data_IF_351532455791
#
_entry.id   IF_351532455791
#
_cell.length_a   1.000
_cell.length_b   1.000
_cell.length_c   1.000
_cell.angle_alpha   90.00
_cell.angle_beta   90.00
_cell.angle_gamma   90.00
#
_symmetry.space_group_name_H-M   'P 1'
#
loop_
_entity.id
_entity.type
_entity.pdbx_description
1 polymer ?
#
# COMPACT_ATOMS: atom_id res chain seq x y z
N UNK A 1 -4.58 -12.45 22.92
CA UNK A 1 -3.54 -12.93 21.55
C UNK A 1 -4.84 -12.34 20.12
N UNK A 2 -4.46 -10.93 19.61
CA UNK A 2 -5.23 -10.64 18.65
C UNK A 2 -5.45 -11.74 17.62
N UNK A 3 -6.39 -11.87 17.12
CA UNK A 3 -6.68 -12.43 15.86
C UNK A 3 -5.69 -11.92 14.42
N UNK A 4 -4.89 -10.81 14.95
CA UNK A 4 -3.79 -10.89 13.54
C UNK A 4 -2.82 -11.56 14.06
N UNK A 5 -2.42 -11.92 14.51
CA UNK A 5 -1.56 -13.20 14.85
C UNK A 5 -1.72 -14.84 14.90
N UNK A 6 -3.09 -14.93 14.86
CA UNK A 6 -3.21 -15.99 14.51
C UNK A 6 -2.98 -16.60 12.82
N UNK A 7 -2.72 -15.85 11.81
CA UNK A 7 -3.04 -15.73 10.68
C UNK A 7 -1.51 -15.74 10.12
N UNK A 8 -0.59 -15.78 10.78
CA UNK A 8 0.86 -15.02 10.44
C UNK A 8 1.75 -16.65 9.87
N UNK A 9 1.49 -17.09 9.95
CA UNK A 9 1.88 -18.32 9.61
C UNK A 9 2.11 -19.03 8.32
N UNK A 10 2.81 -18.22 7.30
CA UNK A 10 3.42 -18.66 6.51
C UNK A 10 4.82 -18.13 6.62
N UNK A 11 5.84 -19.26 6.07
CA UNK A 11 7.30 -18.90 6.25
C UNK A 11 7.07 -18.69 4.57
N UNK A 12 7.17 -17.13 4.29
CA UNK A 12 7.70 -16.57 3.05
C UNK A 12 8.92 -17.65 1.89
N UNK A 13 8.43 -18.71 2.02
CA UNK A 13 9.70 -19.41 1.65
C UNK A 13 9.92 -19.45 -0.13
N UNK A 14 8.76 -18.38 -0.71
CA UNK A 14 8.99 -18.08 -2.43
C UNK A 14 10.25 -16.40 -2.72
N UNK A 15 11.23 -17.30 -3.33
CA UNK A 15 11.95 -15.92 -3.87
C UNK A 15 11.57 -15.59 -5.25
N UNK A 16 9.97 -15.69 -4.81
CA UNK A 16 9.18 -15.02 -6.43
C UNK A 16 8.86 -13.47 -6.15
N UNK A 17 10.03 -12.86 -6.27
CA UNK A 17 9.68 -11.02 -6.11
C UNK A 17 8.54 -10.73 -6.94
N UNK A 18 7.33 -10.51 -7.17
CA UNK A 18 6.49 -9.70 -7.81
C UNK A 18 6.74 -8.51 -8.21
N UNK A 19 7.60 -7.47 -7.64
CA UNK A 19 8.31 -6.15 -7.58
C UNK A 19 10.01 -5.87 -7.27
N UNK A 20 10.53 -5.49 -7.99
CA UNK A 20 12.26 -4.93 -8.18
C UNK A 20 11.88 -3.88 -8.54
N UNK A 21 12.84 -2.92 -7.27
CA UNK A 21 13.34 -1.62 -7.24
C UNK A 21 15.16 -1.97 -7.29
N UNK A 22 15.45 -1.80 -8.56
CA UNK A 22 16.99 -1.88 -8.39
C UNK A 22 17.85 -1.16 -9.02
N UNK A 23 18.82 -0.85 -7.88
CA UNK A 23 19.83 0.66 -8.08
C UNK A 23 18.95 1.96 -7.89
N UNK A 24 18.09 1.99 -7.82
CA UNK A 24 16.75 3.31 -8.24
C UNK A 24 17.57 4.76 -7.75
N UNK A 25 17.81 5.99 -8.43
CA UNK A 25 18.20 6.89 -8.29
C UNK A 25 17.63 8.02 -8.68
N UNK A 26 17.38 9.12 -8.37
CA UNK A 26 16.50 10.32 -8.55
C UNK A 26 16.73 11.41 -7.74
N UNK A 27 16.78 12.60 -8.59
CA UNK A 27 17.07 13.79 -8.09
C UNK A 27 15.89 15.00 -8.27
N UNK A 28 15.57 15.62 -7.79
CA UNK A 28 14.99 17.22 -8.10
C UNK A 28 15.70 18.06 -7.35
N UNK A 29 16.10 18.22 -9.18
CA UNK A 29 17.12 19.79 -9.24
C UNK A 29 18.70 18.80 -8.42
N UNK A 30 18.98 19.93 -7.19
CA UNK A 30 20.55 19.06 -6.86
C UNK A 30 20.04 18.52 -6.09
N UNK A 31 18.82 18.22 -5.27
CA UNK A 31 18.59 17.32 -3.61
C UNK A 31 18.13 15.99 -4.33
N UNK A 32 19.08 15.07 -3.87
CA UNK A 32 19.25 13.52 -4.14
C UNK A 32 17.70 13.00 -2.97
N UNK A 33 17.10 12.31 -3.78
CA UNK A 33 15.98 12.10 -3.40
C UNK A 33 16.01 10.46 -2.93
N UNK A 34 16.38 9.69 -3.91
CA UNK A 34 16.90 8.18 -4.14
C UNK A 34 18.08 8.01 -4.21
N UNK A 35 19.33 7.32 -3.74
CA UNK A 35 20.59 6.50 -3.82
C UNK A 35 20.90 5.24 -4.00
N UNK A 36 20.52 5.11 -5.25
CA UNK A 36 21.26 3.15 -5.30
C UNK A 36 20.42 2.40 -4.53
N UNK A 37 19.01 2.73 -4.38
CA UNK A 37 18.04 2.14 -3.73
C UNK A 37 17.52 0.91 -4.49
N UNK A 38 17.54 -0.28 -3.44
CA UNK A 38 17.20 -1.41 -3.73
C UNK A 38 16.05 -2.14 -2.90
N UNK A 39 15.06 -2.24 -3.70
CA UNK A 39 13.49 -2.58 -2.76
C UNK A 39 12.83 -4.05 -3.52
N UNK A 40 12.39 -5.22 -2.46
CA UNK A 40 11.93 -6.15 -3.64
C UNK A 40 10.75 -6.29 -2.55
N UNK A 41 9.33 -7.00 -3.29
CA UNK A 41 8.25 -7.13 -2.95
C UNK A 41 7.72 -9.15 -3.15
N UNK A 42 7.67 -9.66 -2.24
CA UNK A 42 7.18 -10.79 -2.93
C UNK A 42 6.06 -11.45 -3.18
N UNK A 43 5.48 -12.07 -3.93
CA UNK A 43 4.02 -12.17 -4.19
C UNK A 43 3.38 -12.95 -3.08
N UNK A 44 1.54 -11.89 -2.68
CA UNK A 44 1.54 -12.64 -1.33
C UNK A 44 2.21 -11.74 0.11
N UNK A 45 2.78 -11.12 -0.13
CA UNK A 45 3.48 -10.18 1.21
C UNK A 45 3.26 -8.79 1.32
N UNK A 46 3.27 -8.72 2.71
CA UNK A 46 2.77 -6.90 3.22
C UNK A 46 4.34 -6.83 3.39
N UNK A 47 4.60 -5.45 2.93
CA UNK A 47 5.48 -5.08 2.81
C UNK A 47 5.82 -3.51 3.46
N UNK A 48 5.96 -3.42 4.62
CA UNK A 48 6.19 -1.57 5.19
C UNK A 48 7.38 -1.17 5.13
N UNK A 49 7.04 0.33 4.61
CA UNK A 49 8.24 1.50 4.66
C UNK A 49 8.26 2.19 5.38
N UNK A 50 9.07 2.72 6.30
CA UNK A 50 9.50 3.33 7.58
C UNK A 50 10.46 4.14 7.18
N UNK A 51 10.78 5.46 7.79
CA UNK A 51 11.85 6.53 7.88
C UNK A 51 10.93 7.57 7.72
N UNK A 52 11.89 8.33 8.33
CA UNK A 52 11.52 9.91 8.37
C UNK A 52 10.61 10.94 7.90
N UNK A 53 10.22 11.88 7.68
CA UNK A 53 9.08 12.66 6.89
C UNK A 53 10.48 13.24 5.69
N UNK A 54 9.63 13.20 4.12
CA UNK A 54 10.29 13.71 3.29
C UNK A 54 11.92 12.90 2.63
N UNK A 55 11.61 11.54 3.21
CA UNK A 55 12.46 10.83 2.96
C UNK A 55 12.73 9.45 1.54
N UNK A 56 11.19 10.21 0.93
CA UNK A 56 11.26 9.54 -0.37
C UNK A 56 10.43 8.45 -0.24
N UNK A 57 9.25 8.32 0.86
CA UNK A 57 8.24 7.38 0.66
C UNK A 57 7.63 7.04 -0.25
N UNK A 58 6.69 8.16 -0.44
CA UNK A 58 5.76 8.52 -1.33
C UNK A 58 6.59 8.60 -2.61
N UNK A 59 7.65 9.11 -3.17
CA UNK A 59 8.52 8.84 -4.00
C UNK A 59 8.49 7.36 -4.73
N UNK A 60 8.52 6.83 -3.75
CA UNK A 60 9.04 5.26 -4.58
C UNK A 60 7.42 4.63 -4.92
N UNK A 61 6.41 5.22 -3.93
CA UNK A 61 5.14 4.40 -4.98
C UNK A 61 4.79 5.91 -6.23
N UNK A 62 5.16 6.34 -6.43
CA UNK A 62 5.31 7.50 -8.18
C UNK A 62 6.20 6.75 -8.72
N UNK A 63 7.14 6.29 -8.41
CA UNK A 63 7.82 5.50 -9.26
C UNK A 63 7.15 4.45 -9.62
N UNK A 64 6.75 3.55 -8.78
CA UNK A 64 5.94 2.17 -9.17
C UNK A 64 4.50 2.48 -10.06
N UNK A 65 4.20 3.26 -9.69
CA UNK A 65 2.92 3.83 -10.39
C UNK A 65 3.19 4.25 -11.85
N UNK A 66 4.71 4.60 -11.92
CA UNK A 66 4.73 5.75 -13.02
C UNK A 66 4.18 7.35 -13.06
N UNK A 67 3.93 7.63 -12.17
CA UNK A 67 4.02 8.84 -12.40
C UNK A 67 5.22 9.88 -12.51
N UNK A 68 6.26 8.71 -12.02
CA UNK A 68 7.48 9.50 -11.61
C UNK A 68 8.35 8.40 -12.67
N UNK A 69 9.89 8.89 -13.13
CA UNK A 69 10.42 8.04 -13.93
C UNK A 69 11.73 8.13 -12.89
N UNK A 70 12.53 6.69 -12.69
CA UNK A 70 13.40 7.32 -12.17
C UNK A 70 15.54 7.78 -13.07
N UNK A 71 16.10 8.67 -11.98
CA UNK A 71 17.06 9.34 -13.80
C UNK A 71 18.53 7.82 -13.84
N UNK A 72 18.34 6.66 -12.26
CA UNK A 72 18.69 5.66 -12.77
C UNK A 72 18.16 4.67 -12.54
N UNK A 73 18.62 3.26 -12.75
CA UNK A 73 18.03 1.86 -12.18
C UNK A 73 16.87 1.13 -12.93
N UNK A 74 16.36 0.11 -12.58
CA UNK A 74 15.35 -0.34 -13.27
C UNK A 74 14.05 -1.15 -12.35
N UNK A 75 13.00 -0.28 -12.82
CA UNK A 75 11.84 -0.84 -11.99
C UNK A 75 11.28 -2.00 -12.34
N UNK A 76 11.18 -3.47 -12.30
CA UNK A 76 10.60 -5.08 -12.61
C UNK A 76 9.36 -5.07 -12.27
N UNK A 77 8.00 -5.53 -12.92
CA UNK A 77 6.58 -6.46 -11.80
C UNK A 77 6.89 -7.51 -12.93
N UNK A 78 7.30 -8.54 -12.26
CA UNK A 78 6.51 -10.08 -12.61
C UNK A 78 8.13 -10.12 -13.85
N UNK A 79 9.16 -9.70 -13.22
CA UNK A 79 10.20 -9.86 -13.86
C UNK A 79 10.90 -9.23 -15.16
N UNK A 80 9.29 -7.99 -16.14
CA UNK A 80 9.61 -7.33 -16.95
C UNK A 80 9.95 -6.04 -15.92
N UNK A 81 11.03 -5.42 -16.91
CA UNK A 81 10.89 -4.16 -17.00
C UNK A 81 9.90 -3.07 -17.57
N UNK A 82 9.68 -1.86 -16.29
CA UNK A 82 8.77 -1.26 -16.57
C UNK A 82 8.52 0.24 -16.64
N UNK A 83 9.87 0.91 -16.87
CA UNK A 83 10.03 2.57 -16.78
C UNK A 83 9.54 3.43 -17.69
N UNK A 84 9.29 2.34 -19.49
CA UNK A 84 8.90 2.91 -19.85
C UNK A 84 7.41 3.16 -20.08
N UNK A 85 6.72 2.52 -19.57
CA UNK A 85 5.19 2.15 -19.17
C UNK A 85 4.45 3.00 -18.33
N UNK A 86 3.88 3.90 -19.11
CA UNK A 86 2.83 5.15 -18.02
C UNK A 86 2.13 4.42 -17.42
N UNK A 87 1.50 5.04 -16.91
CA UNK A 87 0.08 4.79 -15.20
C UNK A 87 -0.34 3.80 -16.10
N UNK A 88 -1.19 4.31 -16.84
CA UNK A 88 -2.58 3.94 -17.25
C UNK A 88 -2.09 2.15 -17.89
N UNK A 89 -1.27 1.78 -18.23
CA UNK A 89 -0.50 0.67 -18.54
C UNK A 89 -0.18 -0.15 -17.38
N UNK A 90 0.74 0.71 -16.39
CA UNK A 90 1.10 -0.14 -15.49
C UNK A 90 -0.27 -0.32 -14.49
N UNK A 91 -1.10 0.26 -14.12
CA UNK A 91 -2.54 -0.08 -13.90
C UNK A 91 -3.63 -1.26 -14.46
N UNK A 92 -3.37 -1.26 -15.70
CA UNK A 92 -4.37 -2.11 -16.90
C UNK A 92 -3.41 -3.74 -16.64
N UNK A 93 -2.20 -3.11 -17.17
CA UNK A 93 -1.33 -4.80 -17.24
C UNK A 93 -0.46 -5.35 -16.62
N UNK A 94 -0.15 -4.63 -15.52
CA UNK A 94 0.70 -4.85 -14.53
C UNK A 94 -0.35 -4.87 -12.73
N UNK A 95 -1.53 -4.76 -13.27
CA UNK A 95 -3.01 -4.61 -11.83
C UNK A 95 -2.38 -3.99 -10.78
N UNK A 96 -1.69 -2.59 -11.08
CA UNK A 96 -1.31 -1.78 -9.46
C UNK A 96 -2.48 -0.95 -9.06
N UNK A 97 -2.77 -1.64 -7.85
CA UNK A 97 -3.81 -0.60 -7.12
C UNK A 97 -3.08 0.68 -6.64
N UNK A 98 -3.69 1.98 -6.20
CA UNK A 98 -3.08 3.00 -5.24
C UNK A 98 -4.17 3.68 -5.15
N UNK A 99 -3.41 3.42 -3.28
CA UNK A 99 -4.47 4.40 -2.45
C UNK A 99 -3.60 5.73 -1.73
N UNK A 100 -3.97 6.85 -2.47
CA UNK A 100 -3.19 8.34 -2.10
C UNK A 100 -3.34 8.27 -0.34
N UNK A 101 -2.72 9.09 0.14
CA UNK A 101 -2.43 9.54 1.49
C UNK A 101 -3.81 10.35 1.36
N UNK A 102 -4.35 11.78 0.29
CA UNK A 102 -5.26 12.53 0.28
C UNK A 102 -6.07 12.06 -1.22
N UNK A 103 -7.56 12.57 -0.99
CA UNK A 103 -8.41 12.48 -1.83
C UNK A 103 -8.64 10.87 -2.48
N UNK A 104 -8.49 10.39 -3.53
CA UNK A 104 -8.82 8.96 -4.47
C UNK A 104 -10.32 8.70 -4.42
N UNK A 105 -11.20 10.01 -4.02
CA UNK A 105 -12.68 9.38 -4.22
C UNK A 105 -12.96 10.82 -4.83
N UNK A 106 -14.68 10.86 -5.11
CA UNK A 106 -15.31 12.11 -5.75
C UNK A 106 -15.96 12.45 -4.97
N UNK A 107 -15.92 13.27 -4.00
CA UNK A 107 -16.29 14.23 -3.03
C UNK A 107 -17.87 14.46 -3.29
N UNK A 108 -18.51 14.65 -4.09
CA UNK A 108 -20.07 15.27 -4.65
C UNK A 108 -20.77 13.66 -5.08
N UNK A 109 -20.14 12.67 -5.50
CA UNK A 109 -20.96 11.20 -5.70
C UNK A 109 -20.99 10.48 -4.54
N UNK A 110 -22.10 9.29 -4.25
CA UNK A 110 -22.13 8.77 -3.24
C UNK A 110 -21.23 7.55 -3.07
N UNK A 111 -21.09 6.74 -2.42
CA UNK A 111 -20.20 5.51 -1.86
C UNK A 111 -20.09 5.21 -3.03
N UNK A 112 -21.53 4.59 -3.39
CA UNK A 112 -21.89 3.63 -4.78
C UNK A 112 -21.53 4.25 -5.98
N UNK A 113 -22.13 5.46 -5.94
CA UNK A 113 -21.73 6.08 -7.57
C UNK A 113 -20.14 6.04 -7.97
N UNK A 114 -19.10 6.03 -6.51
CA UNK A 114 -17.90 6.04 -6.60
C UNK A 114 -17.24 5.19 -7.15
N UNK A 115 -17.74 4.03 -6.61
CA UNK A 115 -16.96 2.37 -7.10
C UNK A 115 -17.83 2.02 -8.33
N UNK A 116 -19.22 2.38 -8.79
CA UNK A 116 -19.39 2.95 -9.83
C UNK A 116 -18.93 3.36 -11.02
N UNK A 117 -18.15 4.61 -11.12
CA UNK A 117 -17.52 5.57 -12.01
C UNK A 117 -16.46 4.48 -12.41
N UNK A 118 -15.60 4.39 -11.37
CA UNK A 118 -14.40 3.13 -11.97
C UNK A 118 -14.55 1.92 -12.05
N UNK A 119 -15.82 0.98 -11.65
CA UNK A 119 -15.92 -0.03 -12.38
C UNK A 119 -16.61 0.01 -13.81
N UNK A 120 -17.27 1.05 -14.50
CA UNK A 120 -17.60 1.04 -15.73
C UNK A 120 -16.11 0.99 -16.43
N UNK A 121 -14.98 1.73 -16.12
CA UNK A 121 -13.70 1.85 -17.13
C UNK A 121 -13.59 0.52 -16.89
N UNK A 122 -13.18 -0.40 -15.85
CA UNK A 122 -12.68 -1.62 -15.82
C UNK A 122 -13.41 -2.69 -16.53
N UNK A 123 -14.88 -3.06 -16.17
CA UNK A 123 -15.11 -4.27 -16.56
C UNK A 123 -16.58 -3.56 -17.48
N UNK A 124 -16.75 -4.21 -18.76
CA UNK A 124 -17.50 -4.03 -19.49
C UNK A 124 -19.41 -5.12 -19.36
N UNK A 125 -19.23 -5.81 -18.63
CA UNK A 125 -20.61 -6.08 -18.18
C UNK A 125 -20.87 -6.08 -17.05
N UNK A 126 -22.37 -5.35 -17.37
CA UNK A 126 -23.31 -4.90 -16.37
C UNK A 126 -23.43 -5.33 -15.09
N UNK A 127 -24.34 -7.25 -15.51
CA UNK A 127 -24.43 -7.81 -14.39
C UNK A 127 -23.56 -7.66 -13.30
N UNK A 128 -21.60 -8.43 -13.76
CA UNK A 128 -20.53 -8.06 -12.84
C UNK A 128 -19.92 -7.17 -12.48
N UNK A 129 -20.30 -5.99 -13.08
CA UNK A 129 -20.29 -4.55 -12.14
C UNK A 129 -21.08 -4.31 -10.95
N UNK A 130 -22.04 -4.85 -11.35
CA UNK A 130 -22.60 -4.84 -9.88
C UNK A 130 -22.85 -5.60 -8.83
N UNK A 131 -22.60 -6.95 -9.20
CA UNK A 131 -22.15 -7.72 -8.42
C UNK A 131 -20.68 -7.75 -7.62
N UNK A 132 -19.39 -6.88 -8.26
CA UNK A 132 -18.51 -6.55 -7.80
C UNK A 132 -18.44 -5.28 -6.97
N UNK A 133 -19.38 -4.30 -7.00
CA UNK A 133 -19.68 -3.27 -6.47
C UNK A 133 -20.41 -3.61 -5.08
N UNK A 134 -21.53 -4.39 -4.74
CA UNK A 134 -21.96 -4.75 -3.85
C UNK A 134 -21.38 -5.57 -3.26
N UNK A 135 -20.46 -6.65 -3.45
CA UNK A 135 -19.62 -7.29 -2.35
C UNK A 135 -18.47 -6.78 -1.70
N UNK A 136 -17.68 -5.21 -2.71
CA UNK A 136 -17.25 -4.56 -2.08
C UNK A 136 -18.06 -3.46 -0.87
N UNK A 137 -19.13 -3.23 -1.05
CA UNK A 137 -19.44 -2.19 -0.46
C UNK A 137 -20.40 -3.24 0.90
N UNK A 138 -20.40 -4.12 1.12
CA UNK A 138 -20.58 -5.35 2.09
C UNK A 138 -18.96 -6.06 2.80
N UNK A 139 -18.31 -5.95 1.99
CA UNK A 139 -17.01 -6.41 2.57
C UNK A 139 -16.11 -5.10 3.14
N UNK A 140 -16.39 -4.00 3.08
CA UNK A 140 -16.00 -2.69 3.83
C UNK A 140 -17.40 -2.66 4.58
N UNK A 141 -17.99 -2.81 5.23
CA UNK A 141 -19.24 -2.34 5.72
C UNK A 141 -19.61 -0.88 5.56
N UNK A 142 -19.84 -0.64 4.11
CA UNK A 142 -20.32 0.35 3.28
C UNK A 142 -21.48 0.47 3.42
N UNK A 143 -23.14 -0.43 4.03
CA UNK A 143 -24.17 -0.45 3.18
C UNK A 143 -24.63 0.66 3.65
N UNK A 144 -24.73 0.94 5.13
CA UNK A 144 -25.44 2.13 5.69
C UNK A 144 -25.42 3.33 5.08
N UNK A 145 -24.09 3.53 4.74
CA UNK A 145 -23.86 4.81 4.10
C UNK A 145 -23.90 5.07 2.23
N UNK A 146 -24.37 3.43 1.86
CA UNK A 146 -24.15 3.28 0.65
C UNK A 146 -24.62 4.60 -0.50
N UNK A 147 -25.90 5.17 -0.23
CA UNK A 147 -26.36 6.52 -1.29
C UNK A 147 -25.66 7.92 -0.38
N UNK A 148 -24.99 7.81 0.55
CA UNK A 148 -24.62 9.06 1.24
C UNK A 148 -23.20 9.59 0.56
N UNK A 149 -23.06 11.07 -0.06
CA UNK A 149 -21.78 11.70 -0.52
C UNK A 149 -20.84 10.94 0.18
N UNK A 150 -19.88 11.04 -0.61
CA UNK A 150 -18.71 10.84 -0.03
C UNK A 150 -17.78 11.84 0.70
N UNK A 151 -18.25 13.30 0.75
CA UNK A 151 -17.69 14.26 1.57
C UNK A 151 -18.38 14.02 3.11
N UNK A 152 -19.53 13.62 3.17
CA UNK A 152 -20.18 13.41 4.38
C UNK A 152 -20.07 12.36 5.44
N UNK A 153 -19.28 11.51 4.68
CA UNK A 153 -18.93 10.34 5.56
C UNK A 153 -17.23 10.36 6.37
N UNK A 154 -17.41 9.52 7.29
CA UNK A 154 -16.20 10.01 8.61
C UNK A 154 -14.95 9.16 8.06
N UNK A 155 -14.02 9.92 8.40
CA UNK A 155 -12.10 9.69 7.78
C UNK A 155 -12.20 8.30 7.59
N UNK A 156 -12.37 7.37 9.02
CA UNK A 156 -12.15 5.84 8.49
C UNK A 156 -13.19 5.14 7.45
N UNK A 157 -14.31 5.62 7.24
CA UNK A 157 -15.34 5.09 5.96
C UNK A 157 -14.38 5.84 4.44
N UNK A 158 -14.05 6.97 4.30
CA UNK A 158 -13.43 7.47 3.71
C UNK A 158 -12.25 6.50 3.40
N UNK A 159 -11.39 6.21 3.86
CA UNK A 159 -10.53 5.25 3.62
C UNK A 159 -10.56 4.03 3.28
N UNK A 160 -11.71 3.44 4.16
CA UNK A 160 -12.34 2.07 3.25
C UNK A 160 -13.00 2.24 2.01
N UNK A 161 -13.70 3.35 1.59
CA UNK A 161 -13.96 3.51 0.35
C UNK A 161 -13.05 3.52 -1.11
N UNK A 162 -11.58 3.95 -0.58
CA UNK A 162 -10.75 4.99 -1.47
C UNK A 162 -9.97 3.43 -1.38
N UNK A 163 -9.71 2.02 -0.70
CA UNK A 163 -9.26 0.86 -0.53
C UNK A 163 -10.27 0.51 -1.28
N UNK A 164 -11.54 0.36 -1.00
CA UNK A 164 -13.13 -0.86 -2.06
C UNK A 164 -12.48 0.26 -3.84
N UNK A 165 -12.51 1.01 -3.85
CA UNK A 165 -12.16 2.08 -5.38
C UNK A 165 -10.61 1.34 -5.68
N UNK A 166 -9.53 1.53 -5.28
CA UNK A 166 -8.52 0.78 -5.61
C UNK A 166 -8.53 -0.82 -6.07
N UNK A 167 -9.56 -1.43 -5.31
CA UNK A 167 -9.92 -3.30 -5.58
C UNK A 167 -10.94 -3.40 -6.54
N UNK A 168 -11.56 -1.98 -6.68
CA UNK A 168 -12.70 -2.74 -8.24
C UNK A 168 -11.96 -3.15 -9.38
N UNK A 169 -10.61 -2.61 -9.70
CA UNK A 169 -9.45 -3.31 -10.83
C UNK A 169 -8.92 -4.78 -10.51
N UNK A 170 -9.07 -4.94 -9.55
CA UNK A 170 -8.39 -6.77 -8.84
C UNK A 170 -7.22 -6.21 -8.74
N UNK A 171 -6.30 -5.71 -8.31
CA UNK A 171 -4.65 -5.21 -8.23
C UNK A 171 -4.12 -6.34 -7.52
N UNK A 172 -2.81 -7.33 -8.19
CA UNK A 172 -1.97 -7.80 -8.01
C UNK A 172 -0.77 -7.20 -6.70
N UNK A 173 -1.04 -5.96 -7.08
CA UNK A 173 -0.18 -4.57 -6.39
C UNK A 173 -1.16 -3.87 -5.87
N UNK A 174 -0.75 -3.91 -4.49
CA UNK A 174 -1.62 -2.67 -3.85
C UNK A 174 -0.18 -2.21 -3.28
N UNK A 175 -0.76 -0.48 -3.53
CA UNK A 175 -0.12 0.75 -2.84
C UNK A 175 -0.90 1.36 -1.79
N UNK A 176 -0.58 1.59 -0.82
CA UNK A 176 -1.55 2.26 0.77
C UNK A 176 -0.44 3.40 1.18
N UNK A 177 -0.51 4.36 0.70
CA UNK A 177 -0.06 5.39 1.13
C UNK A 177 -0.26 6.45 2.64
N UNK A 178 -0.38 6.09 3.67
CA UNK A 178 -0.64 6.51 5.09
C UNK A 178 -1.90 6.08 5.68
N UNK A 179 -2.41 4.90 5.04
CA UNK A 179 -3.74 4.35 5.56
C UNK A 179 -3.95 4.67 6.76
N UNK A 180 -3.28 4.53 7.73
CA UNK A 180 -3.76 4.65 9.30
C UNK A 180 -3.83 6.12 10.03
N UNK A 181 -3.36 7.28 8.89
CA UNK A 181 -3.13 8.49 9.59
C UNK A 181 -4.73 9.39 10.32
N UNK A 182 -4.54 9.93 10.72
CA UNK A 182 -5.49 10.87 11.47
C UNK A 182 -7.02 9.73 11.92
N UNK A 183 -6.53 8.29 12.01
CA UNK A 183 -7.59 7.47 12.72
C UNK A 183 -7.57 7.41 13.76
N UNK A 184 -9.16 6.70 14.63
CA UNK A 184 -8.71 6.25 15.99
C UNK A 184 -8.17 4.77 16.06
N UNK A 185 -8.18 3.89 17.12
CA UNK A 185 -7.32 2.78 17.54
C UNK A 185 -8.15 1.79 16.66
N UNK A 186 -9.62 1.73 16.90
CA UNK A 186 -10.73 0.88 16.44
C UNK A 186 -10.89 0.81 15.09
N UNK A 187 -10.78 1.88 14.28
CA UNK A 187 -10.45 2.19 12.87
C UNK A 187 -9.53 1.65 12.32
N UNK A 188 -8.06 1.50 12.68
CA UNK A 188 -6.76 1.27 12.54
C UNK A 188 -6.53 0.09 12.92
N UNK A 189 -7.29 -0.76 13.66
CA UNK A 189 -7.19 -2.25 13.62
C UNK A 189 -8.42 -2.72 12.59
N UNK A 190 -9.32 -2.31 12.67
CA UNK A 190 -10.33 -2.90 11.52
C UNK A 190 -9.77 -2.97 10.26
N UNK A 191 -8.80 -1.78 9.63
CA UNK A 191 -7.82 -1.43 8.37
C UNK A 191 -6.90 -2.53 8.52
N UNK A 192 -6.10 -2.72 9.55
CA UNK A 192 -4.93 -4.02 10.00
C UNK A 192 -5.72 -5.28 9.12
N UNK A 193 -6.84 -5.53 9.77
CA UNK A 193 -7.51 -7.03 9.65
C UNK A 193 -8.16 -6.98 8.27
N UNK A 194 -8.40 -5.83 7.41
CA UNK A 194 -8.92 -6.20 5.93
C UNK A 194 -7.38 -5.79 5.17
N UNK A 195 -6.08 -4.99 5.28
CA UNK A 195 -5.12 -5.73 4.74
C UNK A 195 -4.69 -6.44 4.85
N UNK A 196 -4.39 -8.10 6.40
CA UNK A 196 -4.26 -8.86 6.41
C UNK A 196 -5.32 -9.76 5.27
N UNK A 197 -6.28 -9.58 5.53
CA UNK A 197 -7.45 -10.14 4.63
C UNK A 197 -7.43 -10.12 3.11
N UNK A 198 -6.65 -8.95 2.64
CA UNK A 198 -6.53 -8.80 1.42
C UNK A 198 -5.65 -9.75 0.82
N UNK A 199 -4.19 -9.82 1.67
CA UNK A 199 -3.13 -10.36 1.47
C UNK A 199 -3.04 -12.18 1.28
N UNK A 200 -3.98 -12.63 2.51
CA UNK A 200 -4.34 -14.25 3.04
C UNK A 200 -5.61 -14.45 2.25
N UNK A 201 -7.19 -13.92 1.88
CA UNK A 201 -7.39 -14.34 1.35
C UNK A 201 -7.89 -14.09 -0.47
N UNK A 202 -7.13 -13.14 -0.81
CA UNK A 202 -7.01 -12.50 -2.14
C UNK A 202 -5.71 -12.83 -2.78
N UNK A 203 -4.74 -13.18 -2.23
CA UNK A 203 -3.09 -13.23 -2.13
C UNK A 203 -2.22 -11.79 -2.97
N UNK A 204 -3.00 -10.88 -1.89
CA UNK A 204 -2.47 -9.41 -3.05
C UNK A 204 -1.16 -9.35 -1.75
N UNK A 205 -0.44 -8.78 -3.03
CA UNK A 205 1.00 -8.37 -2.70
C UNK A 205 0.62 -6.94 -2.15
N UNK A 206 0.81 -6.32 -0.85
CA UNK A 206 0.47 -4.71 -0.32
C UNK A 206 2.26 -4.10 -0.28
N UNK A 207 2.02 -3.10 -0.50
CA UNK A 207 3.14 -2.26 0.33
C UNK A 207 2.45 -1.01 0.91
N UNK A 208 2.90 -0.66 2.17
CA UNK A 208 2.06 0.59 2.90
C UNK A 208 3.11 1.08 3.43
N UNK A 209 2.85 2.38 3.67
CA UNK A 209 3.93 3.54 4.34
C UNK A 209 3.04 3.92 5.36
N UNK A 210 3.73 4.16 6.64
CA UNK A 210 2.72 5.39 7.29
C UNK A 210 3.85 5.76 8.59
N UNK A 211 3.25 6.82 9.31
CA UNK A 211 4.31 7.33 10.38
C UNK A 211 3.85 6.36 11.70
N UNK A 212 2.72 5.66 11.86
CA UNK A 212 2.18 5.20 12.76
C UNK A 212 3.17 3.84 13.00
N UNK A 213 4.61 4.10 13.10
CA UNK A 213 5.51 2.46 12.73
C UNK A 213 4.56 1.60 14.06
N UNK A 214 4.26 1.83 14.77
CA UNK A 214 3.57 0.64 15.75
C UNK A 214 2.31 0.02 15.42
N UNK A 215 1.71 0.67 14.62
CA UNK A 215 0.45 0.21 13.70
C UNK A 215 0.74 -0.42 12.61
N UNK A 216 1.95 -0.33 11.87
CA UNK A 216 2.24 -0.43 10.46
C UNK A 216 3.07 -1.71 10.67
N UNK A 217 4.10 -1.97 11.92
CA UNK A 217 4.60 -3.21 12.01
C UNK A 217 3.73 -4.25 12.58
N UNK A 218 2.65 -4.16 13.20
CA UNK A 218 1.71 -4.72 13.49
C UNK A 218 1.17 -5.65 12.33
N UNK A 219 0.90 -5.44 11.34
CA UNK A 219 0.02 -6.05 10.15
C UNK A 219 1.23 -6.01 9.19
N UNK A 220 2.65 -5.95 8.72
CA UNK A 220 3.51 -6.30 7.92
C UNK A 220 4.41 -7.53 8.05
N UNK A 221 4.70 -8.28 7.10
CA UNK A 221 5.88 -9.57 7.27
C UNK A 221 6.91 -9.43 7.33
N UNK A 222 7.72 -7.93 6.66
CA UNK A 222 8.34 -7.48 6.71
C UNK A 222 8.37 -5.92 6.57
N UNK A 223 9.74 -4.75 6.90
CA UNK A 223 9.67 -3.81 6.68
C UNK A 223 10.81 -3.16 6.68
N UNK A 224 10.95 -2.13 6.08
CA UNK A 224 12.01 -1.89 5.09
C UNK A 224 12.10 -0.34 5.94
N UNK A 225 13.13 0.31 6.37
CA UNK A 225 13.70 1.60 6.95
C UNK A 225 14.49 2.40 5.97
N UNK A 226 13.98 3.19 5.11
CA UNK A 226 14.52 4.24 4.78
C UNK A 226 14.77 5.34 5.24
N UNK A 227 16.43 5.66 5.09
CA UNK A 227 17.06 6.82 5.39
C UNK A 227 18.35 7.04 4.68
N UNK A 228 18.28 8.81 4.30
CA UNK A 228 19.26 9.47 2.87
C UNK A 228 18.79 8.64 1.67
N UNK A 229 17.64 8.66 1.37
CA UNK A 229 17.26 8.06 0.00
C UNK A 229 17.97 6.66 0.04
N UNK A 230 18.08 5.95 0.86
CA UNK A 230 18.47 3.90 0.97
C UNK A 230 17.95 3.52 1.97
N UNK A 231 17.52 2.05 1.43
CA UNK A 231 16.98 1.12 2.58
C UNK A 231 18.65 0.93 3.59
N UNK A 232 18.03 1.28 4.34
CA UNK A 232 19.35 0.86 5.61
C UNK A 232 18.72 -0.35 6.66
N UNK A 233 17.75 -0.92 6.41
CA UNK A 233 17.75 -1.87 7.19
C UNK A 233 16.39 -2.70 6.73
N UNK A 234 16.13 -3.77 6.49
CA UNK A 234 15.19 -4.68 6.12
C UNK A 234 14.86 -5.80 6.59
N UNK A 235 14.10 -6.32 7.17
CA UNK A 235 14.02 -7.58 8.25
C UNK A 235 12.50 -7.46 8.70
N UNK A 236 12.19 -9.10 9.04
CA UNK A 236 10.49 -8.76 10.01
C UNK A 236 10.60 -8.15 11.34
N UNK A 237 9.04 -7.15 11.48
CA UNK A 237 9.19 -6.25 12.30
C UNK A 237 10.04 -7.12 14.21
N UNK A 238 9.84 -8.02 14.56
CA UNK A 238 10.46 -8.09 15.38
C UNK A 238 12.18 -8.43 15.56
N UNK A 239 12.59 -8.26 13.95
CA UNK A 239 14.62 -8.23 14.30
C UNK A 239 14.67 -6.91 13.83
N UNK A 240 13.91 -6.13 13.34
CA UNK A 240 13.93 -4.83 12.65
C UNK A 240 13.90 -3.90 14.28
N UNK A 241 13.12 -4.23 15.71
CA UNK A 241 13.08 -3.77 16.59
C UNK A 241 14.16 -3.68 17.46
N UNK A 242 15.04 -5.10 17.52
CA UNK A 242 16.35 -5.25 17.91
C UNK A 242 17.72 -4.27 17.18
N UNK A 243 17.19 -3.99 16.07
CA UNK A 243 18.42 -4.03 15.15
C UNK A 243 18.93 -2.65 15.36
N UNK A 244 20.38 -2.46 15.45
CA UNK A 244 20.89 -1.15 15.98
C UNK A 244 20.77 -0.19 14.71
N UNK A 245 20.90 -0.50 13.42
CA UNK A 245 20.82 0.66 12.45
C UNK A 245 19.11 1.42 12.57
N UNK A 246 18.52 0.15 12.24
CA UNK A 246 16.90 0.79 12.78
C UNK A 246 16.47 1.74 13.69
N UNK A 247 17.32 1.39 15.16
CA UNK A 247 16.90 2.09 16.04
C UNK A 247 17.34 3.48 15.92
N UNK A 248 18.65 3.40 15.68
CA UNK A 248 19.93 4.73 15.39
C UNK A 248 18.96 5.66 14.20
N UNK A 249 18.39 4.93 13.01
CA UNK A 249 17.87 5.62 11.49
C UNK A 249 16.46 5.89 11.92
N UNK A 250 15.76 5.41 12.91
CA UNK A 250 14.38 5.55 12.86
C UNK A 250 13.48 5.40 14.24
N UNK A 251 13.98 4.31 14.69
CA UNK A 251 12.85 4.14 16.35
C UNK A 251 12.94 4.74 17.31
N UNK A 252 14.42 4.87 17.60
CA UNK A 252 15.24 5.49 19.02
C UNK A 252 15.11 4.16 19.91
N UNK A 253 16.09 4.37 21.03
CA UNK A 253 16.09 3.17 21.99
C UNK A 253 15.31 2.57 22.40
N UNK A 254 14.09 3.62 22.87
CA UNK A 254 12.60 3.77 23.48
C UNK A 254 11.66 2.76 23.08
N UNK A 255 11.74 2.71 21.74
CA UNK A 255 10.66 2.01 20.87
C UNK A 255 10.84 0.59 21.24
N UNK A 256 9.10 -0.07 21.61
CA UNK A 256 8.77 -1.10 21.77
C UNK A 256 7.45 -1.46 21.19
N UNK A 257 7.59 -2.64 20.53
CA UNK A 257 5.65 -2.94 20.25
C UNK A 257 5.18 -3.90 21.42
N UNK A 258 3.89 -3.53 22.02
CA UNK A 258 3.23 -4.35 22.70
C UNK A 258 3.07 -5.56 22.90
#
# INVERSE_FOLDING_TARGET
MSVIKKFRIKSFKNNNSILKLEKISLKFGRKIILDNLNLSLSKGQILGLLGPNGVGKSTIFNLITGLLNPDYGDIKIESKKVNEYPIYQRTQKFRIGFVPQYGGFFHDLTVYDNLKAISEITENNHSLRIEKINSLISKFELDSIRDIKAKFISGGQKKKLVIAIALISEPKILLLDEPFAALDILTIKTLQEIIVNLQTLNNISVILCDHQARDLLECVDKAAIINNGKVVAEDTPSNLINNNIAKDAYFGDSFKIN
#
